data_IF_229375843298
#
_entry.id   IF_229375843298
#
_cell.length_a   1.000
_cell.length_b   1.000
_cell.length_c   1.000
_cell.angle_alpha   90.00
_cell.angle_beta   90.00
_cell.angle_gamma   90.00
#
_symmetry.space_group_name_H-M   'P 1'
#
loop_
_entity.id
_entity.type
_entity.pdbx_description
1 polymer ?
#
# COMPACT_ATOMS: atom_id res chain seq x y z
N UNK A 1 -8.00 8.17 -24.52
CA UNK A 1 -6.95 7.40 -23.60
C UNK A 1 -7.51 7.27 -22.16
N UNK A 2 -7.48 5.52 -21.92
CA UNK A 2 -8.63 5.49 -20.99
C UNK A 2 -7.11 5.71 -19.63
N UNK A 3 -7.12 6.67 -18.61
CA UNK A 3 -7.26 6.16 -17.54
C UNK A 3 -5.79 7.25 -16.68
N UNK A 4 -5.69 8.13 -16.90
CA UNK A 4 -4.23 8.87 -16.85
C UNK A 4 -4.91 8.98 -15.01
N UNK A 5 -5.55 7.94 -14.01
CA UNK A 5 -5.20 8.26 -12.64
C UNK A 5 -4.42 7.77 -11.95
N UNK A 6 -3.46 8.46 -11.79
CA UNK A 6 -2.09 8.52 -11.31
C UNK A 6 -2.24 7.34 -9.57
N UNK A 7 -2.13 6.34 -10.22
CA UNK A 7 -2.21 5.20 -8.99
C UNK A 7 -1.09 5.61 -8.60
N UNK A 8 -0.79 5.72 -6.96
CA UNK A 8 0.26 5.74 -6.28
C UNK A 8 1.04 4.30 -6.18
N UNK A 9 -0.50 2.81 -6.39
CA UNK A 9 0.03 1.98 -6.25
C UNK A 9 -0.01 0.92 -7.75
N UNK A 10 0.93 0.04 -8.20
CA UNK A 10 0.68 -0.54 -9.97
C UNK A 10 -0.49 -1.76 -9.48
N UNK A 11 -0.74 -2.37 -10.32
CA UNK A 11 -1.77 -3.50 -10.40
C UNK A 11 -0.79 -4.56 -10.35
N UNK A 12 -0.78 -4.88 -9.44
CA UNK A 12 0.40 -6.10 -8.86
C UNK A 12 1.22 -5.66 -7.89
N UNK A 13 2.81 -6.62 -7.80
CA UNK A 13 3.76 -5.98 -6.45
C UNK A 13 4.07 -4.66 -7.05
N UNK A 14 4.50 -4.26 -5.72
CA UNK A 14 5.15 -3.09 -5.45
C UNK A 14 6.49 -2.81 -4.83
N UNK A 15 7.45 -1.85 -5.25
CA UNK A 15 8.50 -1.04 -4.98
C UNK A 15 8.45 -0.46 -3.26
N UNK A 16 9.53 -0.17 -2.95
CA UNK A 16 9.46 -0.15 -1.21
C UNK A 16 9.32 1.49 -1.94
N UNK A 17 10.22 2.06 -2.97
CA UNK A 17 9.96 3.16 -3.64
C UNK A 17 8.59 3.71 -3.98
N UNK A 18 7.49 3.03 -4.64
CA UNK A 18 6.04 3.27 -4.38
C UNK A 18 5.35 3.26 -3.02
N UNK A 19 5.87 2.01 -2.53
CA UNK A 19 5.12 2.16 -0.97
C UNK A 19 5.41 3.55 -0.02
N UNK A 20 6.89 3.79 -0.28
CA UNK A 20 7.23 5.23 1.06
C UNK A 20 6.55 6.03 -0.30
N UNK A 21 5.92 6.20 -1.16
CA UNK A 21 5.04 7.23 -1.75
C UNK A 21 3.79 7.51 -1.53
N UNK A 22 3.13 6.28 -1.28
CA UNK A 22 2.17 6.24 -0.59
C UNK A 22 1.93 6.13 0.80
N UNK A 23 2.96 5.61 1.68
CA UNK A 23 3.30 6.34 3.63
C UNK A 23 2.85 7.70 3.49
N UNK A 24 3.92 8.81 2.12
CA UNK A 24 4.05 10.02 2.49
C UNK A 24 2.81 10.58 1.94
N UNK A 25 1.59 10.07 1.24
CA UNK A 25 0.95 10.50 0.99
C UNK A 25 -0.20 10.59 1.77
N UNK A 26 -0.67 9.20 2.44
CA UNK A 26 -1.17 8.77 3.31
C UNK A 26 -0.77 8.75 4.73
N UNK A 27 -1.24 9.57 5.73
CA UNK A 27 -0.44 9.15 7.32
C UNK A 27 -1.49 7.76 7.92
N UNK A 28 -2.64 7.61 7.52
CA UNK A 28 -2.89 6.08 7.69
C UNK A 28 -2.27 4.97 7.12
N UNK A 29 -1.75 4.74 6.16
CA UNK A 29 -0.94 3.83 5.82
C UNK A 29 0.45 3.95 5.90
N UNK A 30 1.04 2.58 6.67
CA UNK A 30 1.94 2.24 6.81
C UNK A 30 3.04 1.35 6.36
N UNK A 31 4.00 1.17 6.58
CA UNK A 31 4.60 -0.16 6.45
C UNK A 31 5.01 -1.08 7.32
N UNK A 32 5.15 -1.84 7.62
CA UNK A 32 5.27 -2.98 8.82
C UNK A 32 5.93 -4.41 8.16
N UNK A 33 6.45 -4.91 9.05
CA UNK A 33 6.79 -6.11 8.99
C UNK A 33 8.23 -6.06 7.76
N UNK A 34 9.03 -5.40 7.62
CA UNK A 34 10.02 -4.96 6.58
C UNK A 34 11.35 -6.04 6.79
N UNK A 35 11.29 -7.16 5.91
CA UNK A 35 12.48 -7.88 6.18
C UNK A 35 13.50 -7.71 4.84
N UNK A 36 13.17 -6.21 4.76
CA UNK A 36 14.27 -5.97 3.64
C UNK A 36 13.47 -5.37 1.86
N UNK A 37 13.44 -7.05 1.59
CA UNK A 37 13.19 -7.35 0.43
C UNK A 37 11.09 -7.87 0.33
N UNK A 38 10.63 -8.33 1.58
CA UNK A 38 9.80 -8.83 2.17
C UNK A 38 9.27 -7.82 2.61
N UNK A 39 8.08 -7.20 2.68
CA UNK A 39 7.10 -5.94 3.62
C UNK A 39 6.26 -5.62 3.26
N UNK A 40 5.32 -5.15 3.93
CA UNK A 40 3.47 -5.30 3.52
C UNK A 40 3.40 -3.60 4.31
N UNK A 41 2.05 -2.95 2.88
CA UNK A 41 1.54 -1.88 3.30
C UNK A 41 0.61 -2.05 4.80
N UNK A 42 0.08 -1.16 5.25
CA UNK A 42 -0.83 -1.56 6.32
C UNK A 42 -1.65 -0.49 6.48
N UNK A 43 -2.94 -0.49 6.71
CA UNK A 43 -3.57 0.71 6.54
C UNK A 43 -4.76 0.36 8.47
N UNK A 44 -4.33 1.36 9.06
CA UNK A 44 -5.26 1.52 10.02
C UNK A 44 -6.02 2.70 10.25
N UNK A 45 -7.68 2.41 10.83
CA UNK A 45 -8.31 3.59 11.28
C UNK A 45 -7.57 4.70 12.16
N UNK A 46 -8.92 5.88 12.63
CA UNK A 46 -7.80 6.64 13.71
C UNK A 46 -7.52 5.80 15.08
N UNK A 47 -8.59 4.56 15.49
CA UNK A 47 -8.59 3.96 16.69
C UNK A 47 -7.29 3.45 16.55
N UNK A 48 -6.51 2.93 15.21
CA UNK A 48 -5.28 2.22 15.11
C UNK A 48 -5.42 0.70 14.87
N UNK A 49 -6.77 0.42 14.54
CA UNK A 49 -7.15 -0.62 14.25
C UNK A 49 -6.75 -1.50 12.70
N UNK A 50 -6.59 -2.31 12.66
CA UNK A 50 -6.09 -2.74 11.24
C UNK A 50 -7.32 -2.63 10.44
N UNK A 51 -7.39 -2.25 9.06
CA UNK A 51 -8.36 -2.25 8.37
C UNK A 51 -7.95 -2.69 6.40
N UNK A 52 -6.30 -2.49 6.33
CA UNK A 52 -6.11 -3.98 5.72
C UNK A 52 -4.73 -3.99 5.48
N UNK A 53 -4.46 -4.73 5.15
CA UNK A 53 -2.88 -5.16 4.50
C UNK A 53 -3.00 -5.77 3.24
N UNK A 54 -1.78 -6.06 2.73
CA UNK A 54 -0.87 -6.48 1.74
C UNK A 54 0.53 -6.04 1.42
N UNK A 55 1.14 -7.39 0.81
CA UNK A 55 2.65 -8.07 0.55
C UNK A 55 2.99 -7.25 -0.56
N UNK A 56 3.77 -6.72 -0.31
CA UNK A 56 5.12 -6.33 -1.64
C UNK A 56 4.93 -6.96 -3.03
N UNK A 57 5.18 -8.41 -2.73
CA UNK A 57 5.05 -9.27 -4.10
C UNK A 57 3.36 -9.67 -4.10
N UNK A 58 2.58 -9.66 -3.48
CA UNK A 58 0.94 -10.39 -3.91
C UNK A 58 0.62 -9.86 -4.72
N UNK A 59 0.26 -10.54 -6.21
CA UNK A 59 -0.27 -10.24 -7.66
C UNK A 59 -1.61 -9.38 -7.17
N UNK A 60 -2.34 -9.44 -6.10
CA UNK A 60 -3.78 -8.59 -5.89
C UNK A 60 -3.57 -7.28 -4.86
N UNK A 61 -2.66 -6.46 -4.64
CA UNK A 61 -2.26 -5.68 -3.73
C UNK A 61 -2.98 -4.37 -4.24
N UNK A 62 -3.69 -4.79 -5.45
CA UNK A 62 -4.87 -3.93 -5.97
C UNK A 62 -6.23 -4.14 -4.80
N UNK A 63 -6.31 -4.68 -3.81
CA UNK A 63 -7.94 -4.46 -3.30
C UNK A 63 -7.45 -3.18 -2.16
N UNK A 64 -7.08 -1.84 -2.36
CA UNK A 64 -7.31 -0.73 -2.60
C UNK A 64 -8.36 -0.43 -1.40
N UNK A 65 -7.94 0.15 -0.52
CA UNK A 65 -8.02 1.58 -0.19
C UNK A 65 -9.60 2.48 -0.62
N UNK A 66 -10.29 1.60 -0.48
CA UNK A 66 -12.17 1.96 -0.42
C UNK A 66 -12.64 1.16 0.77
N UNK A 67 -12.87 1.98 1.56
CA UNK A 67 -14.00 1.59 2.37
C UNK A 67 -13.85 2.76 4.05
#
# INVERSE_FOLDING_TARGET
MPGCTSRLLPEGPFSRNQALAVTTAYLNVLIEDDQGTHFRLVIRNAEGQLRWRCWNFEPDAEKLLIQ
#
